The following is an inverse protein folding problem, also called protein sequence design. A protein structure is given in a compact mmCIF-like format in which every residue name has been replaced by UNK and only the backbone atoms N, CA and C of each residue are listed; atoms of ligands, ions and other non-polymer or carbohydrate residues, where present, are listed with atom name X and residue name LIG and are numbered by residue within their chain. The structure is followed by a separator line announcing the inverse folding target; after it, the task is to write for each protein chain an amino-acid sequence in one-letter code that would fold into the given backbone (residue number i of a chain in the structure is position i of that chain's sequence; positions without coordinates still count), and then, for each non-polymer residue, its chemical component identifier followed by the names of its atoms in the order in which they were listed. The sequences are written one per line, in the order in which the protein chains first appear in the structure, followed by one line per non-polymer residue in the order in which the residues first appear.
data_IF_250534473177
#
_entry.id   IF_250534473177
#
_cell.length_a   1.000
_cell.length_b   1.000
_cell.length_c   1.000
_cell.angle_alpha   90.00
_cell.angle_beta   90.00
_cell.angle_gamma   90.00
#
_symmetry.space_group_name_H-M   'P 1'
#
loop_
_entity.id
_entity.type
_entity.pdbx_description
1 polymer ?
#
# COMPACT_ATOMS: atom_id res chain seq x y z
N UNK A 1 61.05 22.05 51.20
CA UNK A 1 61.59 23.30 50.63
C UNK A 1 61.37 23.51 49.29
N UNK A 2 60.97 24.76 49.05
CA UNK A 2 61.35 26.13 48.69
C UNK A 2 62.45 25.69 48.28
N UNK A 3 62.95 26.73 47.39
CA UNK A 3 61.85 27.51 46.44
C UNK A 3 61.86 27.53 44.80
N UNK A 4 61.11 27.83 43.80
CA UNK A 4 60.78 29.74 43.94
C UNK A 4 61.08 30.78 43.56
N UNK A 5 60.88 31.06 42.11
CA UNK A 5 61.12 32.52 41.46
C UNK A 5 60.46 32.69 39.92
N UNK A 6 60.09 33.75 39.44
CA UNK A 6 59.05 34.05 38.63
C UNK A 6 60.07 35.55 37.84
N UNK A 7 59.76 35.60 36.47
CA UNK A 7 59.55 36.74 35.69
C UNK A 7 61.11 37.47 35.37
N UNK A 8 61.60 38.36 34.24
CA UNK A 8 60.11 38.64 33.31
C UNK A 8 61.31 38.78 31.96
N UNK A 9 60.78 38.54 30.32
CA UNK A 9 61.57 39.24 29.74
C UNK A 9 60.67 39.25 27.86
N UNK A 10 60.44 40.29 27.17
CA UNK A 10 60.00 39.80 25.36
C UNK A 10 60.90 40.98 24.84
N UNK A 11 60.65 41.35 23.44
CA UNK A 11 59.73 40.36 22.85
C UNK A 11 61.13 39.77 21.31
N UNK A 12 60.22 39.69 20.04
CA UNK A 12 60.44 39.98 19.18
C UNK A 12 59.30 39.41 18.45
N UNK A 13 59.46 40.07 16.71
CA UNK A 13 58.03 39.70 15.73
C UNK A 13 58.16 38.64 14.53
N UNK A 14 56.37 38.17 14.49
CA UNK A 14 55.86 38.16 13.16
C UNK A 14 57.03 37.33 12.03
N UNK A 15 56.48 36.19 11.88
CA UNK A 15 55.95 35.36 10.89
C UNK A 15 55.57 33.90 11.32
N UNK A 16 54.66 33.21 10.96
CA UNK A 16 53.46 33.76 9.92
C UNK A 16 52.73 32.70 9.30
N UNK A 17 52.44 31.53 10.07
CA UNK A 17 51.26 30.28 9.59
C UNK A 17 50.03 30.56 10.46
N UNK A 18 49.33 30.18 9.21
CA UNK A 18 47.83 30.74 9.54
C UNK A 18 46.85 28.83 9.99
N UNK A 19 47.09 28.81 11.65
CA UNK A 19 46.38 27.44 12.23
C UNK A 19 44.82 27.70 11.44
N UNK A 20 44.16 26.68 11.29
CA UNK A 20 43.15 26.49 10.91
C UNK A 20 42.17 26.98 11.60
N UNK A 21 41.04 27.72 11.62
CA UNK A 21 39.97 28.51 12.32
C UNK A 21 39.40 27.44 11.87
N UNK A 22 38.89 26.22 13.16
CA UNK A 22 38.22 25.10 13.66
C UNK A 22 36.78 25.57 13.40
N UNK A 23 35.91 25.81 12.06
CA UNK A 23 34.70 26.58 12.21
C UNK A 23 33.70 25.24 13.02
N UNK A 24 33.16 25.40 14.01
CA UNK A 24 32.18 24.48 14.76
C UNK A 24 30.85 24.58 14.01
N UNK A 25 30.86 24.18 12.60
CA UNK A 25 30.35 23.67 11.78
C UNK A 25 29.86 22.11 12.37
N UNK A 26 29.21 21.71 12.99
CA UNK A 26 29.56 20.17 13.04
C UNK A 26 27.91 19.73 13.94
N UNK A 27 27.38 20.45 13.51
CA UNK A 27 25.73 20.78 14.12
C UNK A 27 25.07 19.85 12.97
N UNK A 28 24.88 21.15 11.75
CA UNK A 28 23.84 20.86 10.73
C UNK A 28 24.05 19.67 9.67
N UNK A 29 24.98 19.62 8.72
CA UNK A 29 25.39 18.56 7.86
C UNK A 29 25.17 16.82 8.97
N UNK A 30 25.79 17.56 10.04
CA UNK A 30 26.02 15.99 11.38
C UNK A 30 24.45 15.63 11.38
N UNK A 31 23.47 16.50 11.27
CA UNK A 31 21.87 16.05 11.28
C UNK A 31 21.67 15.09 10.17
N UNK A 32 21.45 16.53 9.05
CA UNK A 32 20.74 15.82 7.87
C UNK A 32 21.37 14.33 7.24
N UNK A 33 22.98 14.25 7.95
CA UNK A 33 23.46 12.41 7.32
C UNK A 33 22.74 11.69 8.02
N UNK A 34 22.46 11.97 9.70
CA UNK A 34 21.83 11.28 10.45
C UNK A 34 20.14 11.27 10.05
N UNK A 35 19.35 11.97 9.59
CA UNK A 35 18.13 11.35 9.33
C UNK A 35 18.17 10.70 7.36
N UNK A 36 18.86 11.64 6.56
CA UNK A 36 19.08 10.13 5.63
C UNK A 36 19.73 8.88 6.26
N UNK A 37 20.63 8.48 6.79
CA UNK A 37 21.04 7.54 7.28
C UNK A 37 20.05 6.42 8.13
N UNK A 38 19.39 7.91 8.59
CA UNK A 38 18.13 6.76 9.80
C UNK A 38 16.63 6.36 8.60
N UNK A 39 16.28 7.31 7.96
CA UNK A 39 15.57 6.69 6.56
C UNK A 39 16.23 5.49 5.92
N UNK A 40 17.52 5.91 5.73
CA UNK A 40 18.04 4.68 5.20
C UNK A 40 17.89 3.18 6.03
N UNK A 41 18.41 3.34 7.15
CA UNK A 41 18.62 2.29 8.20
C UNK A 41 16.97 1.77 8.54
N UNK A 42 15.50 2.95 8.42
CA UNK A 42 14.72 1.87 8.90
C UNK A 42 14.14 0.93 7.24
N UNK A 43 14.40 -0.31 7.81
CA UNK A 43 13.94 -1.52 6.95
C UNK A 43 12.18 -1.21 6.56
N UNK A 44 11.69 -1.28 5.42
CA UNK A 44 10.18 -1.87 5.37
C UNK A 44 10.59 -3.12 5.81
N UNK A 45 9.41 -2.78 6.81
CA UNK A 45 9.58 -3.87 8.43
C UNK A 45 10.47 -4.79 7.92
N UNK A 46 11.55 -5.55 8.90
CA UNK A 46 11.13 -6.45 9.79
C UNK A 46 11.20 -5.72 11.11
N UNK A 47 9.66 -5.52 11.46
CA UNK A 47 8.79 -6.82 11.18
C UNK A 47 8.34 -6.70 12.44
N UNK A 48 9.09 -6.14 13.97
CA UNK A 48 9.25 -6.90 14.74
C UNK A 48 8.33 -6.25 15.97
N UNK A 49 7.76 -7.34 16.95
CA UNK A 49 6.97 -6.96 17.93
C UNK A 49 5.81 -6.59 17.36
N UNK A 50 4.50 -5.41 18.06
CA UNK A 50 4.34 -5.48 19.29
C UNK A 50 3.42 -6.43 19.27
N UNK A 51 2.34 -6.40 20.54
CA UNK A 51 1.18 -6.95 20.22
C UNK A 51 -0.04 -6.03 20.03
N UNK A 52 -1.17 -6.41 19.91
CA UNK A 52 -2.68 -5.91 19.88
C UNK A 52 -2.39 -4.80 21.30
N UNK A 53 -2.09 -5.83 22.70
CA UNK A 53 -2.89 -5.46 23.92
C UNK A 53 -1.36 -4.47 24.60
N UNK A 54 0.10 -4.43 23.64
CA UNK A 54 0.90 -3.31 23.75
C UNK A 54 0.61 -1.66 23.08
N UNK A 55 0.22 -1.77 21.76
CA UNK A 55 -0.18 -0.87 20.85
C UNK A 55 -1.25 0.47 22.00
N UNK A 56 -2.15 -0.12 22.64
CA UNK A 56 -2.69 0.29 23.72
C UNK A 56 -2.13 1.39 25.34
N UNK A 57 -0.74 0.62 25.60
CA UNK A 57 -0.47 0.76 27.27
C UNK A 57 0.40 1.61 26.92
N UNK A 58 1.34 2.50 25.97
CA UNK A 58 2.34 3.22 26.27
C UNK A 58 2.57 4.42 24.97
N UNK A 59 1.81 5.34 24.93
CA UNK A 59 1.71 6.39 23.89
C UNK A 59 3.30 7.00 23.61
N UNK A 60 3.94 7.29 24.82
CA UNK A 60 5.23 7.99 24.82
C UNK A 60 6.02 6.77 24.29
N UNK A 61 5.91 5.80 24.05
CA UNK A 61 7.24 5.11 23.82
C UNK A 61 7.20 4.36 22.43
N UNK A 62 6.05 5.22 21.73
CA UNK A 62 6.17 5.09 20.02
C UNK A 62 7.22 5.68 19.38
N UNK A 63 8.19 5.53 19.24
CA UNK A 63 8.80 6.17 17.98
C UNK A 63 8.03 5.99 16.56
N UNK A 64 7.92 7.28 16.52
CA UNK A 64 7.06 7.83 15.64
C UNK A 64 7.56 8.21 13.78
N UNK A 65 7.09 7.79 12.57
CA UNK A 65 7.70 8.20 11.44
C UNK A 65 8.11 9.90 11.52
N UNK A 66 9.54 10.07 11.23
CA UNK A 66 10.15 11.11 11.78
C UNK A 66 9.46 12.53 11.27
N UNK A 67 8.68 13.63 11.80
CA UNK A 67 9.07 14.85 11.07
C UNK A 67 10.17 15.55 10.89
N UNK A 68 10.95 15.39 9.51
CA UNK A 68 12.13 15.63 9.37
C UNK A 68 12.40 17.06 8.90
N UNK A 69 13.29 18.08 9.76
CA UNK A 69 13.21 19.31 9.47
C UNK A 69 14.24 19.66 8.31
N UNK A 70 14.76 18.50 8.47
CA UNK A 70 16.69 18.62 7.22
C UNK A 70 16.14 18.52 5.59
N UNK A 71 15.26 17.15 5.84
CA UNK A 71 15.22 16.19 4.82
C UNK A 71 14.05 17.22 3.52
N UNK A 72 14.49 16.80 2.11
CA UNK A 72 13.84 17.37 0.74
C UNK A 72 13.67 16.69 -0.15
N UNK A 73 12.99 17.18 -0.99
CA UNK A 73 12.63 16.55 -2.67
C UNK A 73 13.69 15.94 -3.29
N UNK A 74 14.96 17.15 -3.00
CA UNK A 74 16.08 16.66 -3.46
C UNK A 74 16.85 15.69 -3.06
N UNK A 75 16.74 15.15 -2.03
CA UNK A 75 17.37 14.03 -1.63
C UNK A 75 16.91 12.78 -1.68
N UNK A 76 15.82 12.42 -3.31
CA UNK A 76 15.13 11.86 -3.66
C UNK A 76 15.83 11.94 -5.26
N UNK A 77 15.63 10.57 -5.93
CA UNK A 77 15.61 10.65 -7.39
C UNK A 77 14.41 10.15 -7.45
N UNK A 78 13.45 10.93 -8.34
CA UNK A 78 12.25 10.70 -8.87
C UNK A 78 12.26 9.66 -10.16
N UNK A 79 11.30 8.34 -9.76
CA UNK A 79 11.55 7.19 -10.74
C UNK A 79 10.26 7.50 -11.84
N UNK A 80 8.95 7.31 -11.38
CA UNK A 80 8.05 6.81 -11.98
C UNK A 80 6.89 7.43 -11.15
N UNK A 81 5.81 7.94 -12.26
CA UNK A 81 4.46 7.66 -11.65
C UNK A 81 3.39 6.69 -11.48
N UNK A 82 2.71 6.37 -9.98
CA UNK A 82 1.77 5.14 -10.28
C UNK A 82 0.40 5.47 -10.54
N UNK A 83 -0.48 6.31 -9.77
CA UNK A 83 -1.82 6.65 -10.05
C UNK A 83 -2.55 7.99 -9.30
N UNK A 84 -3.21 8.93 -10.13
CA UNK A 84 -3.49 10.42 -9.79
C UNK A 84 -4.00 10.48 -8.70
N UNK A 85 -4.23 11.37 -7.81
CA UNK A 85 -5.32 11.95 -6.57
C UNK A 85 -5.55 13.60 -7.22
N UNK A 86 -6.91 14.45 -6.61
CA UNK A 86 -7.10 15.24 -6.53
C UNK A 86 -6.61 16.57 -6.76
N UNK A 87 -5.91 16.15 -5.54
CA UNK A 87 -4.48 17.65 -4.62
C UNK A 87 -3.78 16.96 -3.77
N UNK A 88 -3.28 15.58 -4.26
CA UNK A 88 -2.09 14.72 -3.44
C UNK A 88 -2.09 14.18 -5.12
N UNK A 89 -0.26 13.90 -5.54
CA UNK A 89 0.35 13.67 -6.23
C UNK A 89 1.73 13.47 -5.65
N UNK A 90 2.39 12.10 -6.12
CA UNK A 90 3.63 11.18 -5.09
C UNK A 90 4.23 10.46 -6.52
N UNK A 91 5.67 10.59 -6.60
CA UNK A 91 6.63 9.64 -6.63
C UNK A 91 7.00 8.12 -6.24
N UNK A 92 7.25 6.78 -6.97
CA UNK A 92 8.28 6.29 -6.80
C UNK A 92 9.55 6.65 -6.61
N UNK A 93 10.28 6.81 -5.56
CA UNK A 93 11.43 7.13 -5.32
C UNK A 93 12.34 6.65 -4.49
N UNK A 94 13.69 6.77 -4.79
CA UNK A 94 14.87 6.06 -4.38
C UNK A 94 15.74 7.10 -3.72
N UNK A 95 16.46 7.00 -2.49
CA UNK A 95 17.29 7.89 -1.79
C UNK A 95 18.20 8.17 -2.67
N UNK A 96 19.09 9.13 -3.13
CA UNK A 96 20.27 9.38 -3.85
C UNK A 96 21.69 9.03 -3.27
N UNK A 97 22.33 8.43 -3.60
CA UNK A 97 23.84 8.76 -2.62
C UNK A 97 24.08 7.02 -1.89
N UNK A 98 22.53 6.08 -1.75
CA UNK A 98 22.86 5.24 -1.16
C UNK A 98 23.11 3.67 -2.13
N UNK A 99 24.42 3.52 -1.63
CA UNK A 99 25.52 2.58 -2.30
C UNK A 99 25.28 1.37 -1.89
N UNK A 100 24.96 1.15 -0.60
CA UNK A 100 24.76 -0.62 -0.26
C UNK A 100 23.29 -0.97 -0.36
N UNK A 101 22.06 0.17 -0.79
CA UNK A 101 20.54 -0.24 -1.07
C UNK A 101 20.03 0.15 -2.41
N UNK A 102 21.17 0.17 -3.01
CA UNK A 102 20.48 0.82 -5.04
C UNK A 102 19.07 0.56 -5.17
N UNK A 103 18.72 -0.70 -5.20
CA UNK A 103 17.58 -1.88 -5.55
C UNK A 103 16.43 -1.24 -4.82
N UNK A 104 16.90 -1.08 -3.43
CA UNK A 104 15.13 -0.35 -2.78
C UNK A 104 14.89 0.73 -3.44
N UNK A 105 13.16 0.92 -3.35
CA UNK A 105 12.26 2.30 -3.40
C UNK A 105 11.14 2.52 -2.56
N UNK A 106 10.83 3.65 -2.47
CA UNK A 106 10.11 3.63 -1.47
C UNK A 106 8.82 4.54 -2.79
N UNK A 107 7.77 5.36 -1.99
CA UNK A 107 7.12 6.46 -3.06
C UNK A 107 6.84 7.65 -2.02
N UNK A 108 6.59 8.86 -2.48
CA UNK A 108 6.60 9.76 -2.15
C UNK A 108 5.41 10.99 -2.45
N UNK A 109 4.49 10.85 -0.96
CA UNK A 109 3.55 11.55 -1.13
C UNK A 109 3.10 12.91 -0.87
N UNK A 110 3.25 13.84 -2.39
CA UNK A 110 3.31 15.14 -2.68
C UNK A 110 1.92 15.88 -2.60
N UNK A 111 1.57 16.81 -1.71
CA UNK A 111 0.51 17.32 -1.86
C UNK A 111 0.66 18.72 -1.34
N UNK A 112 -0.31 20.00 -2.01
CA UNK A 112 -0.29 20.96 -2.54
C UNK A 112 -0.69 22.10 -1.72
N UNK A 113 0.00 22.69 -0.94
CA UNK A 113 -0.20 23.79 0.18
C UNK A 113 -1.71 24.66 -0.33
N UNK A 114 -1.41 25.34 -1.82
CA UNK A 114 -2.64 25.87 -2.24
C UNK A 114 -3.87 25.06 -2.86
N UNK A 115 -3.84 24.08 -3.50
CA UNK A 115 -4.81 22.90 -4.21
C UNK A 115 -5.45 22.48 -2.49
N UNK A 116 -4.86 22.21 -1.83
CA UNK A 116 -5.76 21.39 -0.07
C UNK A 116 -6.40 22.93 0.13
N UNK A 117 -5.62 23.96 0.50
CA UNK A 117 -6.52 25.37 0.78
C UNK A 117 -7.66 25.21 -0.10
N UNK A 118 -7.55 25.51 -1.63
CA UNK A 118 -8.32 25.99 -2.16
C UNK A 118 -9.89 25.19 -2.31
N UNK A 119 -9.47 23.53 -1.82
CA UNK A 119 -10.63 22.63 -1.81
C UNK A 119 -11.09 22.37 -0.59
N UNK A 120 -10.36 23.49 0.60
CA UNK A 120 -11.13 23.57 1.57
C UNK A 120 -10.92 22.11 2.84
N UNK A 121 -9.38 20.83 2.23
CA UNK A 121 -9.25 20.01 2.80
C UNK A 121 -7.83 20.13 4.37
N UNK A 122 -7.42 21.03 4.19
CA UNK A 122 -6.41 21.32 5.71
C UNK A 122 -6.48 20.28 6.66
N UNK A 123 -7.94 20.30 6.89
CA UNK A 123 -8.21 19.71 8.58
C UNK A 123 -8.46 18.08 8.02
N UNK A 124 -9.06 17.55 7.11
CA UNK A 124 -8.51 16.60 6.55
C UNK A 124 -7.18 15.88 6.37
N UNK A 125 -6.18 16.88 5.32
CA UNK A 125 -4.90 16.62 5.40
C UNK A 125 -4.20 16.18 7.13
N UNK A 126 -4.27 17.15 7.70
CA UNK A 126 -4.14 17.16 9.23
C UNK A 126 -4.79 16.01 9.97
N UNK A 127 -6.07 15.65 10.07
CA UNK A 127 -6.69 14.52 10.32
C UNK A 127 -5.76 12.49 9.44
N UNK A 128 -5.53 12.90 8.58
CA UNK A 128 -5.36 11.65 7.81
C UNK A 128 -3.61 11.40 8.20
N UNK A 129 -2.46 12.46 8.53
CA UNK A 129 -1.55 12.29 8.64
C UNK A 129 -1.33 12.04 9.94
N UNK A 130 -2.49 12.46 11.20
CA UNK A 130 -2.11 11.77 12.35
C UNK A 130 -3.23 11.02 12.63
N UNK A 131 -4.03 10.11 11.80
CA UNK A 131 -4.19 9.04 11.87
C UNK A 131 -3.39 7.89 11.70
N UNK A 132 -2.72 8.35 10.56
CA UNK A 132 -1.56 7.20 9.48
C UNK A 132 -0.76 7.17 10.64
N UNK A 133 -0.22 7.94 11.37
CA UNK A 133 0.58 8.36 12.81
C UNK A 133 -0.13 7.75 13.86
N UNK A 134 -1.43 7.56 13.98
CA UNK A 134 -1.84 7.04 15.12
C UNK A 134 -1.34 5.48 14.87
N UNK A 135 -1.76 4.87 13.75
CA UNK A 135 -1.67 3.32 13.29
C UNK A 135 -0.79 2.99 12.36
N UNK A 136 0.73 3.79 13.18
CA UNK A 136 1.70 3.51 12.25
C UNK A 136 2.62 2.17 13.62
N UNK A 137 2.44 0.80 13.17
CA UNK A 137 2.66 -0.60 13.70
C UNK A 137 1.11 -1.17 14.16
N UNK A 138 0.49 -1.03 12.74
CA UNK A 138 -0.25 -1.64 11.92
C UNK A 138 -0.20 -2.60 10.74
N UNK A 139 0.32 -3.60 10.71
CA UNK A 139 1.06 -4.50 8.42
C UNK A 139 -0.01 -4.46 7.58
N UNK A 140 -1.41 -4.53 7.64
CA UNK A 140 -2.69 -4.49 7.21
C UNK A 140 -3.02 -2.93 7.34
N UNK A 141 -1.89 -2.22 7.21
CA UNK A 141 -2.08 -0.44 7.05
C UNK A 141 -0.98 0.22 6.75
N UNK A 142 -0.66 1.04 5.92
CA UNK A 142 0.61 2.15 5.12
C UNK A 142 1.70 2.82 6.45
N UNK A 143 2.80 1.87 6.64
CA UNK A 143 3.44 2.88 7.56
C UNK A 143 3.91 4.51 6.90
N UNK A 144 3.48 5.65 7.67
CA UNK A 144 4.64 7.12 7.66
C UNK A 144 5.41 6.61 7.98
N UNK A 145 6.97 6.63 6.81
CA UNK A 145 8.26 6.36 7.01
C UNK A 145 8.92 7.88 7.53
N UNK A 146 8.41 9.10 7.10
CA UNK A 146 9.12 10.53 7.12
C UNK A 146 7.99 11.49 6.97
N UNK A 147 7.44 12.22 7.21
CA UNK A 147 7.20 13.27 6.39
C UNK A 147 7.95 15.01 6.89
N UNK A 148 7.64 15.86 5.89
CA UNK A 148 8.22 17.09 5.71
C UNK A 148 7.37 18.03 5.31
N UNK A 149 7.85 19.09 5.03
CA UNK A 149 7.19 20.39 4.00
C UNK A 149 8.17 21.23 3.43
N UNK A 150 7.75 21.75 2.36
CA UNK A 150 8.47 22.89 1.97
C UNK A 150 7.65 24.31 1.56
N UNK A 151 7.94 25.10 0.62
CA UNK A 151 7.50 26.62 0.21
C UNK A 151 6.26 26.57 -0.47
N UNK A 152 5.88 25.32 -0.50
CA UNK A 152 4.90 25.18 -1.89
C UNK A 152 3.77 24.26 -1.43
N UNK A 153 4.40 23.09 -0.49
CA UNK A 153 4.09 21.54 -0.58
C UNK A 153 3.91 20.76 0.79
N UNK A 154 3.30 19.40 0.89
CA UNK A 154 3.47 18.91 1.99
C UNK A 154 4.15 17.51 1.38
N UNK A 155 4.60 16.84 2.22
CA UNK A 155 5.39 15.32 1.94
C UNK A 155 5.42 14.22 2.77
N UNK A 156 4.98 13.03 2.61
CA UNK A 156 4.91 11.74 2.99
C UNK A 156 5.67 10.90 2.50
N UNK A 157 6.52 10.16 2.87
CA UNK A 157 7.14 8.78 2.50
C UNK A 157 6.85 7.64 2.81
N UNK A 158 6.41 6.79 2.11
CA UNK A 158 5.43 5.43 2.09
C UNK A 158 6.31 4.08 1.58
N UNK A 159 6.02 3.12 2.08
CA UNK A 159 6.09 2.05 1.22
C UNK A 159 5.36 2.40 -0.05
N UNK A 160 5.83 0.71 -1.18
CA UNK A 160 5.00 0.29 -2.50
C UNK A 160 4.62 -0.60 -1.87
N UNK A 161 2.89 -1.06 -2.38
CA UNK A 161 2.24 -2.13 -2.68
C UNK A 161 2.72 -3.18 -3.01
N UNK A 162 1.81 -4.95 -2.73
CA UNK A 162 2.36 -5.85 -3.42
C UNK A 162 2.63 -5.83 -5.17
N UNK A 163 3.82 -6.25 -5.65
CA UNK A 163 4.07 -6.88 -6.74
C UNK A 163 3.42 -7.28 -7.58
N UNK A 164 2.51 -7.23 -8.91
CA UNK A 164 2.00 -8.67 -9.82
C UNK A 164 3.24 -9.91 -9.81
N UNK A 165 1.88 -10.74 -8.89
CA UNK A 165 2.75 -12.34 -8.85
C UNK A 165 3.04 -12.78 -9.40
N UNK A 166 4.11 -13.67 -9.71
CA UNK A 166 4.15 -14.86 -10.34
C UNK A 166 3.02 -15.85 -11.21
N UNK A 167 2.53 -16.59 -11.44
CA UNK A 167 1.82 -17.66 -12.28
C UNK A 167 1.63 -18.77 -10.35
N UNK A 168 2.51 -19.15 -10.45
CA UNK A 168 2.65 -20.03 -9.66
C UNK A 168 2.14 -19.55 -7.70
N UNK A 169 2.51 -18.06 -7.66
CA UNK A 169 2.09 -17.39 -6.35
C UNK A 169 0.40 -17.10 -6.33
N UNK A 170 -0.04 -16.70 -7.71
CA UNK A 170 -1.26 -15.93 -7.86
C UNK A 170 -2.23 -17.18 -7.71
N UNK A 171 -1.79 -18.78 -8.03
CA UNK A 171 -2.88 -19.60 -8.61
C UNK A 171 -3.10 -20.77 -6.89
N UNK A 172 -1.73 -20.74 -5.98
CA UNK A 172 -1.65 -20.75 -4.79
C UNK A 172 -2.85 -19.87 -4.07
N UNK A 173 -2.77 -18.58 -4.35
CA UNK A 173 -4.19 -17.43 -3.42
C UNK A 173 -5.39 -18.16 -3.96
N UNK A 174 -5.36 -18.34 -4.32
CA UNK A 174 -6.39 -18.15 -5.97
C UNK A 174 -7.16 -19.37 -5.53
N UNK A 175 -6.47 -20.27 -5.37
CA UNK A 175 -6.50 -22.25 -4.92
C UNK A 175 -6.96 -22.49 -3.62
N UNK A 176 -6.63 -21.18 -2.51
CA UNK A 176 -7.17 -20.82 -0.86
C UNK A 176 -8.29 -20.33 -0.91
N UNK A 177 -8.58 -19.01 -1.83
CA UNK A 177 -9.76 -18.93 -1.95
C UNK A 177 -10.76 -19.50 -2.59
N UNK A 178 -10.66 -20.23 -3.70
CA UNK A 178 -11.50 -21.34 -4.06
C UNK A 178 -12.26 -22.52 -3.23
N UNK A 179 -11.30 -22.54 -1.92
CA UNK A 179 -11.28 -23.63 -0.93
C UNK A 179 -12.52 -22.63 0.15
N UNK A 180 -12.48 -21.49 -0.21
CA UNK A 180 -13.10 -20.64 1.36
C UNK A 180 -14.31 -20.41 0.63
N UNK A 181 -14.31 -20.18 -0.74
CA UNK A 181 -15.43 -19.51 -1.36
C UNK A 181 -16.30 -21.07 -1.40
N UNK A 182 -15.91 -22.35 -1.70
CA UNK A 182 -16.53 -23.65 -1.39
C UNK A 182 -17.21 -23.68 -0.29
N UNK A 183 -16.52 -23.11 1.14
CA UNK A 183 -16.73 -23.86 2.49
C UNK A 183 -18.11 -22.95 2.69
N UNK A 184 -18.03 -21.52 2.12
CA UNK A 184 -19.21 -20.54 2.22
C UNK A 184 -20.39 -20.86 1.47
N UNK A 185 -20.14 -21.14 0.24
CA UNK A 185 -21.06 -21.93 -0.62
C UNK A 185 -22.15 -22.88 -0.30
N UNK A 186 -21.18 -24.00 -0.16
CA UNK A 186 -21.37 -25.53 -0.28
C UNK A 186 -21.85 -25.79 0.70
N UNK A 187 -21.14 -25.63 2.35
CA UNK A 187 -21.67 -25.33 3.31
C UNK A 187 -22.80 -24.84 4.20
N UNK A 188 -22.38 -23.22 4.06
CA UNK A 188 -23.23 -22.50 4.82
C UNK A 188 -23.89 -21.73 4.34
N UNK A 189 -24.50 -21.66 2.37
CA UNK A 189 -25.21 -20.89 1.77
C UNK A 189 -24.60 -19.40 1.99
N UNK A 190 -23.85 -19.12 2.24
CA UNK A 190 -23.53 -17.82 2.58
C UNK A 190 -22.60 -17.54 1.22
N UNK A 191 -23.07 -16.12 0.49
CA UNK A 191 -22.54 -15.43 -0.25
C UNK A 191 -21.69 -14.36 0.64
N UNK A 192 -20.70 -13.53 -0.26
CA UNK A 192 -19.24 -13.38 0.65
C UNK A 192 -19.31 -11.15 -0.15
N UNK A 193 -19.65 -11.32 -1.11
CA UNK A 193 -19.52 -10.34 -2.12
C UNK A 193 -19.21 -8.90 -1.82
N UNK A 194 -17.82 -9.04 -1.26
CA UNK A 194 -16.99 -8.02 -1.21
C UNK A 194 -15.41 -8.89 -1.70
N UNK A 195 -14.98 -9.87 -2.44
CA UNK A 195 -13.61 -10.17 -2.84
C UNK A 195 -12.68 -8.99 -3.06
N UNK A 196 -11.74 -8.95 -2.67
CA UNK A 196 -11.00 -7.94 -3.61
C UNK A 196 -9.33 -8.14 -2.58
N UNK A 197 -8.12 -7.16 -2.53
CA UNK A 197 -7.13 -7.89 -2.18
C UNK A 197 -6.86 -6.84 -0.62
N UNK A 198 -7.70 -5.95 -0.85
CA UNK A 198 -7.58 -5.13 0.88
C UNK A 198 -8.64 -5.99 1.89
N UNK A 199 -9.23 -7.18 1.43
CA UNK A 199 -10.33 -7.91 2.27
C UNK A 199 -9.29 -9.15 2.57
N UNK A 200 -7.99 -9.01 1.83
CA UNK A 200 -7.28 -10.67 2.09
C UNK A 200 -6.05 -10.50 2.61
N UNK A 201 -6.13 -10.84 4.19
CA UNK A 201 -5.15 -10.66 4.54
C UNK A 201 -4.00 -12.05 4.44
N UNK A 202 -2.81 -12.01 4.58
CA UNK A 202 -1.96 -13.20 5.02
C UNK A 202 -1.74 -13.22 6.71
N UNK A 203 -1.67 -14.66 6.73
CA UNK A 203 -1.42 -14.83 8.23
C UNK A 203 0.22 -15.14 8.17
N UNK A 204 0.98 -15.13 9.42
CA UNK A 204 2.33 -15.56 9.49
C UNK A 204 3.06 -16.88 9.20
N UNK A 205 1.95 -18.35 8.20
CA UNK A 205 2.68 -19.20 7.65
C UNK A 205 2.20 -18.66 6.46
N UNK A 206 1.87 -17.48 5.22
CA UNK A 206 1.66 -16.79 4.29
C UNK A 206 0.46 -17.67 3.47
N UNK A 207 -0.59 -17.97 4.29
CA UNK A 207 -1.98 -18.57 4.10
C UNK A 207 -2.62 -17.02 3.95
N UNK A 208 -3.59 -17.80 3.25
CA UNK A 208 -5.14 -16.20 3.37
C UNK A 208 -5.72 -16.39 4.34
N UNK A 209 -6.52 -15.11 4.75
CA UNK A 209 -7.57 -15.04 5.56
C UNK A 209 -8.46 -14.16 5.10
N UNK A 210 -9.68 -14.13 4.90
CA UNK A 210 -10.32 -13.11 4.33
C UNK A 210 -10.76 -12.65 5.75
N UNK A 211 -10.89 -10.94 5.63
CA UNK A 211 -11.46 -10.39 6.45
C UNK A 211 -12.76 -9.49 6.31
N UNK A 212 -13.51 -8.45 6.51
CA UNK A 212 -14.84 -7.86 6.59
C UNK A 212 -15.78 -8.42 6.00
N UNK A 213 -16.40 -9.04 6.71
CA UNK A 213 -17.86 -9.75 6.71
C UNK A 213 -19.15 -9.01 6.67
N UNK A 214 -18.82 -7.62 6.45
CA UNK A 214 -19.77 -6.67 6.60
C UNK A 214 -20.89 -6.72 5.32
N UNK A 215 -20.18 -7.38 3.58
CA UNK A 215 -21.82 -7.26 3.34
C UNK A 215 -21.75 -9.04 2.69
N UNK A 216 -21.36 -9.68 3.66
CA UNK A 216 -21.53 -11.06 3.82
C UNK A 216 -23.10 -11.48 3.99
N UNK A 217 -23.60 -12.52 3.28
CA UNK A 217 -25.10 -12.74 3.18
C UNK A 217 -25.45 -14.17 3.07
N UNK A 218 -25.98 -14.70 4.22
CA UNK A 218 -26.96 -16.12 4.34
C UNK A 218 -28.05 -16.26 2.94
N UNK A 219 -27.86 -16.80 1.86
CA UNK A 219 -29.05 -16.79 0.68
C UNK A 219 -29.89 -18.05 0.62
N UNK A 220 -29.59 -18.69 1.22
CA UNK A 220 -30.56 -20.29 1.38
C UNK A 220 -31.10 -20.57 0.19
N UNK A 221 -30.59 -20.69 -0.75
CA UNK A 221 -30.98 -20.66 -2.50
C UNK A 221 -32.02 -19.33 -2.66
N UNK A 222 -31.75 -17.66 -2.32
CA UNK A 222 -32.10 -17.10 -2.70
C UNK A 222 -31.54 -15.73 -2.85
N UNK A 223 -32.15 -15.19 -3.96
CA UNK A 223 -31.32 -13.67 -4.60
C UNK A 223 -31.41 -12.68 -3.58
N UNK A 224 -30.38 -11.89 -3.84
CA UNK A 224 -30.71 -10.60 -2.85
C UNK A 224 -30.58 -9.54 -3.74
N UNK A 225 -30.73 -8.26 -3.73
CA UNK A 225 -31.00 -7.18 -4.61
C UNK A 225 -30.29 -5.92 -3.40
N UNK A 226 -29.15 -6.13 -3.05
CA UNK A 226 -29.01 -5.07 -2.54
C UNK A 226 -27.36 -4.72 -3.23
N UNK A 227 -27.16 -3.62 -3.79
CA UNK A 227 -26.09 -3.34 -4.61
C UNK A 227 -25.00 -2.54 -3.60
N UNK A 228 -23.91 -3.43 -3.72
CA UNK A 228 -22.61 -3.57 -2.55
C UNK A 228 -21.61 -4.28 -3.24
N UNK A 229 -20.54 -3.93 -2.55
CA UNK A 229 -18.99 -4.82 -2.93
C UNK A 229 -18.14 -3.17 -3.43
N UNK A 230 -17.39 -3.32 -4.29
CA UNK A 230 -16.07 -2.65 -4.88
C UNK A 230 -16.15 -2.67 -6.26
N UNK A 231 -16.24 -1.27 -7.35
CA UNK A 231 -16.82 -1.02 -8.32
C UNK A 231 -16.18 -2.74 -9.31
N UNK A 232 -15.16 -2.18 -9.16
CA UNK A 232 -14.20 -3.10 -10.03
C UNK A 232 -14.56 -5.10 -10.21
N UNK A 233 -15.06 -5.00 -8.75
CA UNK A 233 -15.23 -6.23 -8.33
C UNK A 233 -16.48 -7.07 -9.02
N UNK A 234 -17.58 -6.01 -9.15
CA UNK A 234 -19.00 -6.18 -9.09
C UNK A 234 -19.14 -7.03 -10.29
N UNK A 235 -20.07 -7.98 -10.56
CA UNK A 235 -20.44 -8.82 -11.51
C UNK A 235 -21.75 -8.28 -12.31
N UNK A 236 -22.02 -8.43 -13.49
CA UNK A 236 -23.01 -7.68 -13.92
C UNK A 236 -24.71 -7.66 -13.57
N UNK A 237 -24.82 -8.91 -13.44
CA UNK A 237 -26.31 -8.81 -12.04
C UNK A 237 -26.82 -8.26 -10.98
N UNK A 238 -25.46 -8.07 -10.71
CA UNK A 238 -25.36 -6.79 -9.35
C UNK A 238 -25.61 -5.23 -9.66
N UNK A 239 -25.11 -5.01 -10.80
CA UNK A 239 -24.87 -3.90 -11.52
C UNK A 239 -26.31 -3.81 -12.48
N UNK A 240 -26.95 -4.60 -12.53
CA UNK A 240 -28.41 -4.88 -13.34
C UNK A 240 -29.70 -4.73 -12.48
N UNK A 241 -28.77 -5.15 -11.14
CA UNK A 241 -30.28 -4.97 -10.11
C UNK A 241 -30.66 -6.60 -10.50
N UNK A 242 -30.93 -7.19 -11.08
CA UNK A 242 -31.76 -7.99 -11.73
C UNK A 242 -32.02 -9.34 -10.31
N UNK A 243 -31.11 -9.22 -9.35
CA UNK A 243 -31.29 -10.45 -8.18
C UNK A 243 -29.91 -11.37 -8.49
N UNK A 244 -28.96 -11.23 -7.30
CA UNK A 244 -28.22 -12.12 -7.55
C UNK A 244 -27.65 -13.12 -6.20
N UNK A 245 -27.20 -14.18 -6.19
CA UNK A 245 -26.59 -15.40 -5.27
C UNK A 245 -25.13 -15.47 -5.30
N UNK A 246 -25.17 -16.87 -4.96
CA UNK A 246 -23.36 -17.20 -4.71
C UNK A 246 -22.58 -16.93 -6.09
N UNK A 247 -22.85 -17.31 -7.16
CA UNK A 247 -22.42 -16.77 -8.50
C UNK A 247 -21.58 -15.55 -8.60
N UNK A 248 -21.73 -14.69 -7.75
CA UNK A 248 -20.75 -13.31 -7.43
C UNK A 248 -19.79 -13.11 -7.46
N UNK A 249 -19.13 -14.39 -6.27
CA UNK A 249 -17.95 -14.63 -5.72
C UNK A 249 -16.92 -15.10 -6.60
N UNK A 250 -17.55 -16.09 -7.40
CA UNK A 250 -17.01 -16.26 -9.01
C UNK A 250 -16.50 -15.50 -9.59
N UNK A 251 -17.35 -14.56 -9.88
CA UNK A 251 -16.84 -13.53 -10.46
C UNK A 251 -15.53 -12.68 -10.30
N UNK A 252 -15.94 -12.25 -8.95
CA UNK A 252 -15.14 -11.64 -8.06
C UNK A 252 -13.46 -12.43 -7.98
N UNK A 253 -13.74 -13.62 -8.25
CA UNK A 253 -12.47 -14.29 -8.09
C UNK A 253 -11.77 -14.63 -9.35
N UNK A 254 -12.96 -14.43 -10.64
CA UNK A 254 -12.07 -14.52 -11.76
C UNK A 254 -11.14 -12.85 -12.32
N UNK A 255 -12.05 -11.97 -11.30
CA UNK A 255 -11.19 -10.23 -11.36
C UNK A 255 -9.91 -10.55 -10.75
N UNK A 256 -10.24 -11.11 -9.79
CA UNK A 256 -9.03 -11.30 -8.69
C UNK A 256 -7.36 -11.92 -9.21
N UNK A 257 -8.05 -13.23 -9.59
CA UNK A 257 -6.73 -14.08 -10.61
C UNK A 257 -6.37 -13.27 -11.59
N UNK A 258 -6.74 -12.78 -12.46
CA UNK A 258 -6.17 -11.42 -13.33
C UNK A 258 -5.99 -10.42 -12.88
N UNK A 259 -5.90 -9.26 -11.60
CA UNK A 259 -5.45 -8.49 -10.76
C UNK A 259 -4.11 -9.25 -10.00
N UNK A 260 -3.95 -10.32 -9.52
CA UNK A 260 -2.75 -10.88 -8.89
C UNK A 260 -1.51 -11.40 -10.30
N UNK A 261 -1.97 -11.99 -11.30
CA UNK A 261 -1.09 -12.01 -12.43
C UNK A 261 -1.07 -10.99 -13.36
N UNK A 262 -1.04 -9.44 -12.58
CA UNK A 262 -1.70 -8.39 -14.05
C UNK A 262 -0.87 -7.11 -13.41
N UNK A 263 -1.36 -6.70 -12.12
CA UNK A 263 -1.38 -5.80 -10.73
C UNK A 263 -2.24 -4.80 -11.77
N UNK A 264 -3.17 -4.87 -12.05
CA UNK A 264 -4.65 -4.08 -11.76
C UNK A 264 -5.28 -5.05 -12.36
N UNK A 265 -6.93 -4.28 -11.80
CA UNK A 265 -8.33 -5.45 -12.14
C UNK A 265 -8.62 -5.33 -13.93
N UNK A 266 -9.46 -5.77 -14.59
CA UNK A 266 -9.32 -6.38 -15.94
C UNK A 266 -10.41 -5.22 -16.30
N UNK A 267 -11.23 -4.48 -15.76
CA UNK A 267 -12.02 -3.51 -16.04
C UNK A 267 -11.99 -1.87 -15.18
N UNK A 268 -11.39 -0.94 -16.00
CA UNK A 268 -10.93 0.22 -14.89
C UNK A 268 -11.28 1.46 -15.71
N UNK A 269 -11.83 2.45 -14.96
CA UNK A 269 -11.81 3.77 -15.70
C UNK A 269 -11.94 4.94 -13.99
N UNK A 270 -11.51 6.35 -14.33
CA UNK A 270 -11.95 7.23 -13.42
C UNK A 270 -13.06 7.41 -12.70
N UNK A 271 -14.23 7.00 -13.74
CA UNK A 271 -15.58 7.22 -13.55
C UNK A 271 -16.11 5.71 -13.47
N UNK A 272 -17.03 5.20 -12.38
CA UNK A 272 -17.74 4.15 -12.00
C UNK A 272 -18.37 3.76 -12.72
N UNK A 273 -19.26 4.43 -13.62
CA UNK A 273 -20.33 4.29 -14.23
C UNK A 273 -19.72 3.81 -15.69
N UNK A 274 -18.69 4.11 -16.07
CA UNK A 274 -17.58 3.46 -17.48
C UNK A 274 -17.05 1.94 -16.68
N UNK A 275 -16.87 1.77 -15.58
CA UNK A 275 -16.54 0.42 -15.16
C UNK A 275 -17.50 -0.47 -15.02
N UNK A 276 -18.89 0.33 -14.99
CA UNK A 276 -20.00 -0.77 -14.88
C UNK A 276 -20.63 -1.30 -16.57
N UNK A 277 -20.16 0.04 -17.36
CA UNK A 277 -20.76 -0.26 -19.38
C UNK A 277 -19.47 -1.12 -19.06
N UNK A 278 -18.14 -0.99 -18.94
CA UNK A 278 -17.03 -2.61 -19.49
C UNK A 278 -17.03 -3.90 -18.65
N UNK A 279 -17.93 -3.60 -17.41
CA UNK A 279 -18.78 -5.05 -16.82
C UNK A 279 -19.29 -5.87 -17.41
N UNK A 280 -20.00 -5.31 -18.05
CA UNK A 280 -21.77 -5.08 -19.20
C UNK A 280 -21.14 -5.48 -20.14
N UNK A 281 -20.19 -4.57 -20.68
CA UNK A 281 -19.79 -5.67 -22.16
C UNK A 281 -18.96 -6.85 -22.00
N UNK A 282 -18.30 -7.14 -20.92
CA UNK A 282 -17.78 -8.44 -20.62
C UNK A 282 -16.17 -8.50 -21.33
N UNK A 283 -15.79 -7.29 -21.81
CA UNK A 283 -14.71 -7.66 -22.70
C UNK A 283 -13.32 -8.03 -22.38
N UNK A 284 -13.07 -8.63 -20.96
CA UNK A 284 -11.89 -8.79 -20.41
C UNK A 284 -10.68 -8.94 -21.77
N UNK A 285 -9.09 -8.00 -21.62
CA UNK A 285 -8.31 -8.69 -22.46
C UNK A 285 -7.25 -8.94 -21.87
N UNK A 286 -6.58 -9.95 -22.38
CA UNK A 286 -5.63 -10.54 -21.77
C UNK A 286 -4.27 -10.32 -22.37
N UNK A 287 -3.16 -10.14 -21.79
CA UNK A 287 -1.69 -9.93 -21.97
C UNK A 287 -1.08 -11.17 -22.35
N UNK A 288 -0.43 -10.95 -23.70
CA UNK A 288 0.65 -12.20 -24.52
C UNK A 288 1.55 -13.02 -23.62
N UNK A 289 1.45 -12.86 -22.60
CA UNK A 289 2.40 -13.59 -21.62
C UNK A 289 1.18 -14.10 -20.33
N UNK A 290 0.31 -14.07 -20.71
CA UNK A 290 -0.32 -14.92 -19.53
C UNK A 290 -0.72 -16.37 -20.44
N UNK A 291 -1.04 -17.81 -19.31
CA UNK A 291 -0.93 -18.62 -19.92
C UNK A 291 -2.61 -19.01 -20.46
N UNK A 292 -2.67 -19.93 -21.14
CA UNK A 292 -3.14 -20.25 -21.92
C UNK A 292 -4.22 -21.06 -20.71
N UNK A 293 -4.08 -21.63 -19.56
CA UNK A 293 -4.48 -22.17 -18.80
C UNK A 293 -5.33 -20.23 -17.88
N UNK A 294 -4.51 -19.65 -17.35
CA UNK A 294 -4.77 -18.51 -16.70
C UNK A 294 -6.24 -17.95 -17.39
N UNK A 295 -5.83 -17.68 -18.66
CA UNK A 295 -6.82 -17.03 -19.66
C UNK A 295 -8.23 -17.76 -19.61
N UNK A 296 -7.97 -19.07 -20.14
CA UNK A 296 -9.44 -19.75 -19.70
C UNK A 296 -10.05 -20.01 -18.70
N UNK A 297 -9.56 -20.07 -17.20
CA UNK A 297 -9.96 -19.53 -16.08
C UNK A 297 -10.50 -18.55 -15.57
N UNK A 298 -9.87 -17.36 -15.70
CA UNK A 298 -10.69 -16.24 -16.38
C UNK A 298 -11.93 -15.70 -17.25
N UNK A 299 -11.88 -16.09 -18.05
CA UNK A 299 -13.02 -16.28 -18.71
C UNK A 299 -14.21 -17.22 -18.81
N UNK A 300 -13.93 -18.09 -18.06
CA UNK A 300 -14.91 -19.06 -17.52
C UNK A 300 -15.57 -18.34 -15.98
N UNK A 301 -14.82 -17.96 -15.20
CA UNK A 301 -14.69 -17.47 -14.06
C UNK A 301 -16.09 -15.90 -14.17
N UNK A 302 -15.60 -15.10 -15.29
CA UNK A 302 -16.04 -13.84 -15.96
C UNK A 302 -16.96 -14.09 -16.82
N UNK A 303 -17.95 -15.19 -16.72
CA UNK A 303 -19.38 -15.05 -17.86
C UNK A 303 -20.01 -13.97 -17.50
N UNK A 304 -20.61 -13.16 -18.18
CA UNK A 304 -21.52 -12.06 -18.12
C UNK A 304 -23.00 -13.12 -17.00
N UNK A 305 -23.07 -14.06 -18.30
CA UNK A 305 -24.57 -14.72 -17.83
C UNK A 305 -23.82 -15.39 -16.74
N UNK A 306 -24.52 -15.68 -15.59
CA UNK A 306 -24.44 -16.10 -14.54
C UNK A 306 -24.36 -17.70 -14.25
N UNK A 307 -25.36 -18.47 -15.20
CA UNK A 307 -25.67 -19.83 -15.53
C UNK A 307 -24.92 -20.18 -16.61
N UNK A 308 -23.66 -19.67 -17.09
CA UNK A 308 -22.40 -20.24 -17.90
C UNK A 308 -21.12 -19.71 -16.97
N UNK A 309 -21.32 -18.90 -15.71
CA UNK A 309 -20.49 -19.18 -14.79
C UNK A 309 -19.76 -20.41 -14.45
N UNK A 310 -18.51 -20.78 -14.39
CA UNK A 310 -17.40 -21.87 -13.83
C UNK A 310 -17.38 -21.29 -12.12
N UNK A 311 -17.90 -22.54 -11.52
CA UNK A 311 -18.37 -22.50 -9.85
C UNK A 311 -20.01 -22.61 -9.59
N UNK A 312 -20.78 -21.79 -10.83
CA UNK A 312 -21.96 -21.95 -10.49
C UNK A 312 -22.90 -22.67 -11.53
N UNK A 313 -22.17 -23.62 -12.60
CA UNK A 313 -22.84 -24.62 -13.57
C UNK A 313 -22.60 -26.15 -12.90
N UNK A 314 -23.48 -26.50 -13.27
CA UNK A 314 -23.53 -28.10 -12.44
C UNK A 314 -22.06 -28.70 -12.22
N UNK A 315 -22.07 -28.87 -11.01
CA UNK A 315 -20.49 -29.71 -11.06
C UNK A 315 -19.61 -28.39 -9.77
N UNK A 316 -20.54 -27.18 -10.05
CA UNK A 316 -19.98 -25.99 -8.58
C UNK A 316 -18.44 -25.92 -8.78
N UNK A 317 -18.04 -26.20 -7.15
CA UNK A 317 -16.63 -25.38 -6.74
C UNK A 317 -15.65 -26.66 -7.22
N UNK A 318 -16.19 -28.40 -7.58
CA UNK A 318 -15.58 -28.83 -7.98
C UNK A 318 -15.07 -28.98 -9.56
N UNK A 319 -16.13 -28.10 -10.21
CA UNK A 319 -15.21 -27.91 -11.86
C UNK A 319 -14.54 -26.88 -11.55
N UNK A 320 -14.58 -26.08 -10.66
CA UNK A 320 -13.40 -24.42 -10.37
C UNK A 320 -11.75 -25.71 -9.85
N UNK A 321 -11.92 -26.04 -9.09
CA UNK A 321 -11.00 -27.42 -8.60
C UNK A 321 -10.17 -28.26 -9.88
N UNK A 322 -10.87 -28.65 -10.74
CA UNK A 322 -11.03 -29.28 -11.76
C UNK A 322 -10.22 -29.15 -13.05
N UNK A 323 -10.01 -27.51 -12.95
CA UNK A 323 -9.62 -26.79 -13.86
C UNK A 323 -7.83 -26.49 -14.18
N UNK A 324 -7.97 -26.95 -15.78
CA UNK A 324 -5.79 -26.74 -15.99
C UNK A 324 -5.12 -26.09 -15.18
N UNK A 325 -5.54 -24.64 -14.55
CA UNK A 325 -5.17 -24.12 -13.99
C UNK A 325 -4.31 -24.15 -12.64
N UNK A 326 -5.37 -25.39 -11.84
CA UNK A 326 -5.07 -25.80 -11.12
C UNK A 326 -4.63 -26.91 -11.16
N UNK A 327 -3.83 -27.72 -11.96
CA UNK A 327 -3.67 -29.10 -12.46
C UNK A 327 -2.23 -29.65 -11.34
N UNK A 328 -1.45 -28.83 -10.72
CA UNK A 328 -0.24 -28.94 -9.79
C UNK A 328 -0.80 -28.60 -8.41
N UNK A 329 -1.87 -28.17 -7.93
CA UNK A 329 -2.72 -27.79 -6.74
C UNK A 329 -2.96 -29.05 -6.06
N UNK A 330 -2.42 -29.91 -5.03
CA UNK A 330 -2.77 -30.73 -4.27
C UNK A 330 -3.79 -30.29 -2.72
N UNK A 331 -4.86 -30.27 -3.20
CA UNK A 331 -6.17 -29.62 -2.44
C UNK A 331 -6.22 -29.88 -0.96
N UNK A 332 -5.54 -31.60 -0.65
CA UNK A 332 -5.73 -31.96 0.65
C UNK A 332 -4.08 -31.21 1.39
N UNK A 333 -3.24 -31.11 0.61
CA UNK A 333 -2.15 -30.72 1.40
C UNK A 333 -2.44 -29.00 1.75
N UNK A 334 -3.11 -28.44 1.02
CA UNK A 334 -3.31 -27.31 0.92
C UNK A 334 -4.60 -26.71 2.24
N UNK A 335 -5.62 -27.28 2.03
CA UNK A 335 -6.76 -27.37 2.92
C UNK A 335 -6.43 -28.08 4.60
N UNK A 336 -5.51 -28.61 4.48
CA UNK A 336 -4.63 -29.16 6.08
C UNK A 336 -3.14 -28.36 6.33
N UNK A 337 -3.14 -27.22 5.50
CA UNK A 337 -1.56 -26.53 5.24
C UNK A 337 -0.38 -27.21 5.85
N UNK A 338 -0.23 -28.65 4.92
CA UNK A 338 1.30 -29.28 5.04
C UNK A 338 1.85 -28.33 4.02
N UNK A 339 1.28 -27.59 2.97
CA UNK A 339 2.74 -27.16 2.53
C UNK A 339 2.29 -25.42 2.96
N UNK A 340 3.24 -24.79 2.99
CA UNK A 340 3.23 -22.95 3.57
C UNK A 340 3.00 -22.10 2.16
N UNK A 341 2.76 -21.18 3.16
CA UNK A 341 2.19 -19.95 1.89
C UNK A 341 3.65 -19.60 0.91
N UNK A 342 3.71 -19.25 -0.22
CA UNK A 342 4.77 -18.73 -1.03
C UNK A 342 5.13 -17.21 -0.70
N UNK A 343 4.23 -16.16 0.11
CA UNK A 343 4.90 -15.35 0.63
C UNK A 343 4.52 -15.66 1.91
N UNK A 344 5.46 -15.95 2.78
CA UNK A 344 5.56 -15.80 4.04
C UNK A 344 5.47 -14.14 4.35
N UNK A 345 4.50 -13.21 4.95
CA UNK A 345 4.73 -12.26 4.76
C UNK A 345 5.74 -11.92 6.36
N UNK A 346 6.35 -10.60 6.15
CA UNK A 346 7.06 -10.05 7.19
C UNK A 346 5.69 -9.75 7.82
N UNK A 347 5.65 -10.65 9.51
CA UNK A 347 5.01 -10.51 10.75
C UNK A 347 5.35 -11.22 11.40
N UNK A 348 6.60 -10.38 12.41
CA UNK A 348 7.36 -10.86 13.63
C UNK A 348 7.12 -10.25 14.83
N UNK A 349 5.82 -9.67 14.96
CA UNK A 349 4.62 -9.82 15.91
C UNK A 349 3.27 -9.58 15.70
N UNK A 350 2.49 -9.62 16.28
CA UNK A 350 1.11 -8.94 15.80
C UNK A 350 0.84 -7.65 14.96
N UNK A 351 1.64 -6.58 15.22
CA UNK A 351 1.53 -5.81 15.34
C UNK A 351 2.74 -4.70 14.46
N UNK A 352 2.82 -5.40 13.12
CA UNK A 352 3.10 -4.89 11.54
C UNK A 352 1.98 -5.12 10.13
N UNK A 353 2.92 -3.68 10.12
CA UNK A 353 3.00 -2.43 9.19
C UNK A 353 3.74 -2.30 7.74
N UNK A 354 3.86 -3.25 7.04
CA UNK A 354 4.57 -3.01 5.70
C UNK A 354 4.43 -2.96 4.64
N UNK A 355 3.19 -3.00 4.12
CA UNK A 355 2.53 -4.09 2.86
C UNK A 355 1.69 -2.97 1.83
N UNK A 356 1.24 -2.08 1.91
CA UNK A 356 0.91 -0.62 1.45
C UNK A 356 1.07 0.59 0.58
N UNK A 357 0.34 0.95 -0.64
CA UNK A 357 0.38 2.06 -1.70
C UNK A 357 0.88 3.27 -1.59
N UNK A 358 1.14 3.82 -2.95
CA UNK A 358 1.25 5.39 -3.01
C UNK A 358 0.98 5.33 -4.76
N UNK A 359 1.04 6.75 -5.44
CA UNK A 359 0.79 7.04 -6.81
C UNK A 359 1.72 8.21 -7.48
N UNK A 360 1.20 9.22 -8.67
CA UNK A 360 2.11 10.15 -9.13
C UNK A 360 2.18 11.62 -8.89
N UNK A 361 3.49 12.25 -9.60
CA UNK A 361 3.79 14.05 -8.76
C UNK A 361 3.00 15.06 -9.60
N UNK A 362 3.10 16.27 -9.71
CA UNK A 362 1.97 16.85 -10.14
C UNK A 362 2.77 17.49 -11.34
N UNK A 363 1.92 18.04 -12.44
CA UNK A 363 2.03 19.27 -13.24
C UNK A 363 2.75 20.81 -12.96
N UNK A 364 3.92 20.99 -12.84
CA UNK A 364 4.24 22.21 -12.32
C UNK A 364 3.78 23.69 -13.00
N UNK A 365 2.78 23.42 -14.27
CA UNK A 365 2.08 24.70 -14.87
C UNK A 365 0.68 25.14 -15.08
N UNK A 366 0.09 23.82 -14.21
CA UNK A 366 -1.67 23.52 -14.04
C UNK A 366 -1.77 23.89 -12.66
N UNK A 367 -0.59 24.13 -11.67
CA UNK A 367 -0.67 24.08 -10.22
C UNK A 367 -0.81 25.94 -9.45
N UNK A 368 -2.02 25.92 -8.57
CA UNK A 368 -2.18 27.31 -8.04
C UNK A 368 -0.78 27.41 -7.05
N UNK A 369 -0.33 28.53 -7.37
CA UNK A 369 0.38 29.22 -6.50
C UNK A 369 0.20 29.19 -5.11
N UNK A 370 0.89 28.93 -4.01
CA UNK A 370 1.35 29.23 -2.82
C UNK A 370 1.26 30.78 -2.81
N UNK A 371 0.35 31.80 -2.35
CA UNK A 371 1.08 33.22 -2.40
C UNK A 371 1.22 33.65 -0.96
N UNK A 372 1.80 34.63 -0.76
CA UNK A 372 2.19 35.13 0.49
C UNK A 372 0.90 35.52 1.19
N UNK A 373 0.08 36.06 1.22
CA UNK A 373 -1.25 36.09 1.63
C UNK A 373 -1.63 35.25 2.28
N UNK A 374 -1.70 33.71 1.32
CA UNK A 374 -2.24 31.99 2.02
C UNK A 374 -1.13 31.66 2.49
N UNK A 375 0.32 32.07 2.49
CA UNK A 375 1.57 31.44 3.39
C UNK A 375 0.96 32.12 4.97
N UNK A 376 0.78 33.88 5.12
CA UNK A 376 0.55 34.15 6.17
C UNK A 376 -0.78 33.91 6.90
N UNK A 377 -1.87 33.57 6.19
CA UNK A 377 -2.59 32.99 6.94
C UNK A 377 -3.19 31.76 7.34
N UNK A 378 -1.95 30.76 6.65
CA UNK A 378 -2.36 29.06 6.90
C UNK A 378 -1.22 28.40 7.13
N UNK A 379 0.23 29.01 7.23
CA UNK A 379 1.44 28.27 7.52
C UNK A 379 1.65 27.80 8.60
N UNK A 380 0.98 28.58 9.99
CA UNK A 380 1.11 28.18 11.07
C UNK A 380 0.38 27.02 11.33
N UNK A 381 -0.37 26.74 10.26
CA UNK A 381 -1.23 25.24 10.86
C UNK A 381 -0.63 24.14 9.91
N UNK A 382 0.69 24.48 9.44
CA UNK A 382 1.39 22.87 8.19
C UNK A 382 3.06 23.13 9.60
N UNK A 383 3.38 23.98 10.59
CA UNK A 383 3.93 24.49 11.25
C UNK A 383 4.65 22.97 12.13
N UNK A 384 3.54 21.79 11.70
CA UNK A 384 3.91 20.87 12.97
C UNK A 384 4.23 19.64 11.93
N UNK A 385 3.89 19.39 10.37
CA UNK A 385 3.78 18.30 8.96
C UNK A 385 5.38 17.96 8.99
#
# INVERSE_FOLDING_TARGET
MATGTVDPSAPKDVQGTSAPTGDIDTGSGNLHEKERQMVAAIRPPHQRHLSPFVITERPEEKQLGVSTRTLTVDDFALLKTLGTGTFARVWLVRLKDEIRQRDKVYALKILRKADVIKLKQVEHVRNERKTLSAVAGHPFITTLIASFSDDQSLYMLLPTRARRFNENTAKFYAAEITLTIEFLHDVEGIVYRDLKPENILLDAEGHIRLVDFGFAKKVDNRETYTLCGTPEYLAPEVIHNSGHGLAVDWWALGILIYEFLVGQPPFWDQNPMRIYEQIVEGRIRFPQNMSPAAQNIISLLCKTNPTERLGYISGGSARVKSHPFFEDIQWDDLFYRRIKGPIIPRVDHPADTGNFEEYPDPDVRSQNVYTDDLKKKYEALFSDF
#
